data_IF_569646390741
#
_entry.id   IF_569646390741
#
_cell.length_a   1.000
_cell.length_b   1.000
_cell.length_c   1.000
_cell.angle_alpha   90.00
_cell.angle_beta   90.00
_cell.angle_gamma   90.00
#
_symmetry.space_group_name_H-M   'P 1'
#
loop_
_entity.id
_entity.type
_entity.pdbx_description
1 polymer ?
#
# COMPACT_ATOMS: atom_id res chain seq x y z
N UNK A 1 43.55 -54.81 14.53
CA UNK A 1 44.41 -53.35 14.29
C UNK A 1 43.14 -52.52 13.55
N UNK A 2 41.98 -53.29 13.20
CA UNK A 2 41.06 -52.84 12.54
C UNK A 2 39.37 -52.16 13.35
N UNK A 3 39.86 -51.75 14.76
CA UNK A 3 38.71 -51.48 15.40
C UNK A 3 39.19 -49.91 15.74
N UNK A 4 40.18 -49.34 15.44
CA UNK A 4 40.09 -47.48 15.54
C UNK A 4 39.96 -46.94 14.36
N UNK A 5 39.89 -47.38 13.38
CA UNK A 5 39.55 -46.55 12.41
C UNK A 5 37.96 -46.70 12.01
N UNK A 6 37.45 -47.64 12.29
CA UNK A 6 35.20 -47.42 12.46
C UNK A 6 35.16 -46.46 13.46
N UNK A 7 35.65 -46.39 14.50
CA UNK A 7 35.13 -45.23 15.50
C UNK A 7 35.72 -43.80 15.00
N UNK A 8 36.92 -44.02 14.21
CA UNK A 8 37.68 -42.44 13.33
C UNK A 8 37.13 -41.58 12.70
N UNK A 9 36.06 -42.77 11.35
CA UNK A 9 35.32 -42.68 10.74
C UNK A 9 33.35 -42.23 11.19
N UNK A 10 33.20 -43.31 12.22
CA UNK A 10 32.07 -42.14 12.66
C UNK A 10 32.10 -41.26 13.81
N UNK A 11 33.32 -40.93 14.07
CA UNK A 11 33.11 -39.63 15.12
C UNK A 11 33.41 -38.13 13.80
N UNK A 12 33.98 -38.48 12.64
CA UNK A 12 34.10 -37.71 11.02
C UNK A 12 32.51 -37.28 11.13
N UNK A 13 31.81 -38.05 11.28
CA UNK A 13 30.76 -38.32 10.00
C UNK A 13 29.30 -37.76 11.15
N UNK A 14 29.32 -38.24 12.34
CA UNK A 14 28.86 -36.98 13.50
C UNK A 14 29.69 -35.53 13.46
N UNK A 15 30.69 -34.71 13.25
CA UNK A 15 31.01 -33.81 12.69
C UNK A 15 30.15 -32.85 11.57
N UNK A 16 30.51 -33.82 10.60
CA UNK A 16 29.93 -33.11 9.20
C UNK A 16 28.08 -33.08 9.19
N UNK A 17 27.47 -33.91 10.25
CA UNK A 17 25.90 -33.66 10.60
C UNK A 17 25.78 -32.15 11.20
N UNK A 18 26.58 -32.35 12.72
CA UNK A 18 26.33 -30.72 13.03
C UNK A 18 26.62 -29.82 12.28
N UNK A 19 27.75 -29.66 11.10
CA UNK A 19 27.76 -27.98 10.51
C UNK A 19 27.12 -28.33 9.31
N UNK A 20 25.88 -29.53 8.79
CA UNK A 20 25.34 -28.86 7.91
C UNK A 20 23.64 -28.32 8.78
N UNK A 21 23.56 -27.98 10.16
CA UNK A 21 22.52 -27.52 10.96
C UNK A 21 22.16 -26.60 10.84
N UNK A 22 23.09 -25.11 10.38
CA UNK A 22 23.17 -24.10 9.70
C UNK A 22 22.76 -23.87 8.92
N UNK A 23 21.41 -24.39 8.55
CA UNK A 23 20.24 -24.11 7.35
C UNK A 23 20.06 -22.72 7.32
N UNK A 24 20.28 -22.08 6.87
CA UNK A 24 20.24 -20.36 5.54
C UNK A 24 19.35 -19.31 6.42
N UNK A 25 19.94 -18.40 7.13
CA UNK A 25 19.17 -17.03 6.75
C UNK A 25 19.70 -16.21 5.45
N UNK A 26 19.70 -16.69 4.45
CA UNK A 26 19.37 -15.90 2.89
C UNK A 26 18.34 -14.76 2.72
N UNK A 27 18.88 -13.84 3.87
CA UNK A 27 18.22 -12.59 3.63
C UNK A 27 18.42 -12.45 2.11
N UNK A 28 17.07 -12.90 1.22
CA UNK A 28 16.88 -12.33 0.04
C UNK A 28 16.18 -11.18 0.00
N UNK A 29 17.12 -10.15 0.12
CA UNK A 29 16.17 -8.42 -0.26
C UNK A 29 15.80 -8.78 -1.56
N UNK A 30 14.56 -8.77 -1.92
CA UNK A 30 13.95 -8.58 -3.15
C UNK A 30 14.34 -7.51 -3.59
N UNK A 31 15.05 -7.29 -4.39
CA UNK A 31 15.70 -5.84 -4.98
C UNK A 31 14.58 -5.37 -5.96
N UNK A 32 14.44 -4.10 -5.25
CA UNK A 32 13.13 -2.92 -5.94
C UNK A 32 13.75 -2.96 -7.12
N UNK A 33 13.73 -3.26 -8.39
CA UNK A 33 14.47 -2.74 -9.73
C UNK A 33 15.05 -0.88 -9.81
N UNK A 34 14.71 -0.54 -8.66
CA UNK A 34 15.63 1.07 -8.77
C UNK A 34 16.62 1.44 -8.18
N UNK A 35 16.36 0.58 -6.42
CA UNK A 35 17.55 1.24 -5.59
C UNK A 35 17.26 2.65 -4.90
N UNK A 36 16.11 3.22 -5.64
CA UNK A 36 15.96 4.77 -5.38
C UNK A 36 15.55 5.01 -3.84
N UNK A 37 15.13 4.02 -3.15
CA UNK A 37 14.07 3.85 -1.81
C UNK A 37 14.91 2.44 -0.96
N UNK A 38 15.97 2.71 -0.19
CA UNK A 38 16.24 1.45 0.65
C UNK A 38 15.12 1.25 1.69
N UNK A 39 14.81 0.15 1.05
CA UNK A 39 13.49 -0.20 2.07
C UNK A 39 13.74 -0.47 3.47
N UNK A 40 13.37 0.33 4.10
CA UNK A 40 13.58 -0.27 5.45
C UNK A 40 12.95 -1.26 6.24
N UNK A 41 13.29 -2.73 6.59
CA UNK A 41 12.86 -3.40 7.22
C UNK A 41 11.57 -3.08 8.63
N UNK A 42 10.70 -2.87 8.73
CA UNK A 42 9.66 -3.05 9.61
C UNK A 42 9.40 -4.14 10.25
N UNK A 43 9.45 -4.43 11.59
CA UNK A 43 9.39 -5.40 12.42
C UNK A 43 7.50 -5.27 12.81
N UNK A 44 6.92 -4.16 12.49
CA UNK A 44 5.68 -3.72 12.54
C UNK A 44 4.69 -3.99 11.50
N UNK A 45 4.36 -4.86 11.29
CA UNK A 45 3.32 -5.45 9.98
C UNK A 45 1.81 -4.82 10.06
N UNK A 46 1.08 -4.43 9.14
CA UNK A 46 -0.60 -4.44 9.72
C UNK A 46 -0.93 -5.06 8.14
N UNK A 47 -2.08 -5.89 7.64
CA UNK A 47 -2.80 -5.55 6.39
C UNK A 47 -4.07 -4.67 6.46
N UNK A 48 -4.22 -4.41 5.44
CA UNK A 48 -5.36 -3.73 5.14
C UNK A 48 -6.75 -4.43 4.96
N UNK A 49 -6.83 -5.80 5.00
CA UNK A 49 -7.66 -6.71 5.05
C UNK A 49 -8.34 -6.62 6.91
N UNK A 50 -7.57 -5.95 7.65
CA UNK A 50 -7.43 -6.34 8.70
C UNK A 50 -8.67 -5.02 9.61
N UNK A 51 -8.52 -3.89 8.30
CA UNK A 51 -9.30 -2.85 8.27
C UNK A 51 -11.06 -2.85 7.93
N UNK A 52 -10.74 -4.42 6.86
CA UNK A 52 -12.01 -4.58 5.83
C UNK A 52 -11.46 -4.10 4.31
N UNK A 53 -10.78 -4.24 4.37
CA UNK A 53 -10.21 -4.03 2.77
C UNK A 53 -10.58 -5.05 2.03
N UNK A 54 -11.33 -4.78 1.12
CA UNK A 54 -11.99 -6.06 -0.36
C UNK A 54 -10.69 -5.86 -1.89
N UNK A 55 -10.20 -6.52 -2.06
CA UNK A 55 -9.47 -6.46 -3.10
C UNK A 55 -10.39 -6.71 -4.81
N UNK A 56 -11.55 -6.65 -4.34
CA UNK A 56 -12.53 -7.21 -5.55
C UNK A 56 -12.44 -6.26 -7.02
N UNK A 57 -11.74 -4.66 -6.87
CA UNK A 57 -12.02 -3.91 -7.95
C UNK A 57 -13.33 -3.46 -7.48
N UNK A 58 -14.69 -3.50 -6.80
CA UNK A 58 -15.58 -2.51 -7.11
C UNK A 58 -16.12 -1.98 -5.60
N UNK A 59 -15.48 -2.58 -4.55
CA UNK A 59 -15.70 -2.20 -2.99
C UNK A 59 -14.58 -0.50 -2.71
N UNK A 60 -15.11 0.34 -2.86
CA UNK A 60 -15.18 1.44 -1.91
C UNK A 60 -13.91 1.53 -0.39
N UNK A 61 -12.77 1.49 -0.84
CA UNK A 61 -12.02 0.99 0.26
C UNK A 61 -11.64 2.11 1.08
N UNK A 62 -12.13 3.27 0.97
CA UNK A 62 -11.58 4.67 1.35
C UNK A 62 -11.74 4.64 3.23
N UNK A 63 -12.47 3.91 3.46
CA UNK A 63 -12.43 3.24 5.03
C UNK A 63 -11.40 2.75 5.24
N UNK A 64 -11.34 1.78 4.83
CA UNK A 64 -10.03 0.76 5.27
C UNK A 64 -8.86 1.29 5.41
N UNK A 65 -8.52 2.63 4.32
CA UNK A 65 -7.19 2.84 4.10
C UNK A 65 -7.40 4.47 5.48
N UNK A 66 -8.26 4.97 5.38
CA UNK A 66 -7.87 5.98 6.65
C UNK A 66 -7.84 4.96 8.18
N UNK A 67 -8.66 4.18 8.17
CA UNK A 67 -8.64 3.35 9.76
C UNK A 67 -7.18 2.70 9.95
N UNK A 68 -6.50 2.31 8.62
CA UNK A 68 -5.14 1.97 8.81
C UNK A 68 -4.36 2.45 9.05
N UNK A 69 -4.28 4.00 8.49
CA UNK A 69 -3.41 4.96 8.48
C UNK A 69 -3.93 5.44 9.88
N UNK A 70 -4.69 6.02 10.62
CA UNK A 70 -5.23 6.12 11.79
C UNK A 70 -4.43 5.36 12.91
N UNK A 71 -4.60 4.16 12.71
CA UNK A 71 -4.08 2.90 13.52
C UNK A 71 -2.58 3.36 13.36
N UNK A 72 -2.03 3.21 12.32
CA UNK A 72 -0.39 3.31 11.99
C UNK A 72 0.10 4.49 12.67
N UNK A 73 -0.46 5.45 12.62
CA UNK A 73 0.00 7.41 13.64
C UNK A 73 -0.11 7.35 14.91
N UNK A 74 -1.34 6.70 15.82
CA UNK A 74 -1.01 6.12 17.17
C UNK A 74 -0.15 5.05 17.80
N UNK A 75 -0.05 4.54 16.94
CA UNK A 75 1.04 2.88 17.31
C UNK A 75 2.16 3.82 17.47
N UNK A 76 2.87 4.99 17.21
CA UNK A 76 3.92 5.89 17.26
C UNK A 76 5.12 4.73 17.40
N UNK A 77 4.98 3.59 16.76
CA UNK A 77 6.63 2.22 16.70
C UNK A 77 7.72 3.37 16.63
N UNK A 78 8.93 3.28 17.13
CA UNK A 78 9.96 3.52 17.10
C UNK A 78 10.72 3.41 15.20
N UNK A 79 10.65 2.33 14.85
CA UNK A 79 10.90 1.73 13.55
C UNK A 79 9.93 2.31 12.51
N UNK A 80 8.62 2.79 12.79
CA UNK A 80 7.28 2.99 12.24
C UNK A 80 6.56 1.72 11.60
N UNK A 81 5.72 1.63 10.94
CA UNK A 81 4.83 0.38 10.24
C UNK A 81 4.35 0.18 9.24
N UNK A 82 4.56 -0.93 8.82
CA UNK A 82 4.32 -1.35 7.41
C UNK A 82 3.30 -1.68 7.44
N UNK A 83 2.55 -1.03 6.21
CA UNK A 83 0.92 -1.41 5.86
C UNK A 83 0.93 -1.95 4.99
N UNK A 84 0.54 -3.65 4.80
CA UNK A 84 0.48 -4.54 3.50
C UNK A 84 -0.62 -5.03 2.93
N UNK A 85 -0.59 -4.58 1.33
CA UNK A 85 -2.04 -4.89 0.57
C UNK A 85 -1.69 -5.84 -0.17
N UNK A 86 -2.51 -6.97 0.42
CA UNK A 86 -2.46 -8.55 -0.28
C UNK A 86 -2.70 -8.34 -1.84
N UNK A 87 -2.82 -9.02 -2.77
CA UNK A 87 -3.18 -9.25 -4.36
C UNK A 87 -4.85 -8.80 -4.09
N UNK A 88 -4.38 -7.84 -5.35
CA UNK A 88 -6.42 -7.82 -5.51
C UNK A 88 -6.29 -6.15 -5.95
N UNK A 89 -7.32 -5.87 -6.23
CA UNK A 89 -7.54 -4.88 -7.03
C UNK A 89 -8.36 -3.77 -5.79
N UNK A 90 -8.33 -2.70 -5.29
CA UNK A 90 -8.73 -1.51 -4.04
C UNK A 90 -8.96 -0.09 -4.69
N UNK A 91 -10.22 0.28 -5.21
CA UNK A 91 -10.48 1.19 -4.92
C UNK A 91 -10.80 1.98 -3.92
N UNK A 92 -10.14 3.55 -4.48
CA UNK A 92 -10.32 3.97 -2.80
C UNK A 92 -10.41 5.69 -3.93
N UNK A 93 -10.88 6.76 -2.95
CA UNK A 93 -10.69 8.08 -2.82
C UNK A 93 -8.69 7.81 -2.24
N UNK A 94 -8.31 9.76 -2.92
CA UNK A 94 -7.45 10.25 -2.08
C UNK A 94 -7.36 10.22 -0.87
N UNK A 95 -6.19 9.92 -0.24
CA UNK A 95 -5.53 9.32 0.95
C UNK A 95 -4.32 9.96 1.23
N UNK A 96 -4.52 10.94 2.77
CA UNK A 96 -2.89 10.91 2.78
C UNK A 96 -1.96 10.21 3.32
N UNK A 97 -0.49 9.69 3.24
CA UNK A 97 0.31 9.29 3.86
C UNK A 97 0.82 9.48 5.37
N UNK A 98 1.28 9.07 6.27
CA UNK A 98 1.82 9.41 7.47
C UNK A 98 3.08 9.54 7.78
N UNK A 99 4.07 9.89 8.38
CA UNK A 99 5.47 9.56 8.66
C UNK A 99 5.78 8.17 9.51
N UNK A 100 6.63 7.64 8.97
CA UNK A 100 7.31 6.53 9.56
C UNK A 100 6.30 5.46 8.95
N UNK A 101 5.68 5.54 7.89
CA UNK A 101 4.38 4.13 7.41
C UNK A 101 5.46 3.77 6.11
N UNK A 102 5.51 2.41 5.90
CA UNK A 102 5.26 2.26 4.35
C UNK A 102 4.83 1.28 3.71
N UNK A 103 4.14 1.85 2.84
CA UNK A 103 2.75 1.09 1.83
C UNK A 103 3.46 0.00 0.96
N UNK A 104 3.12 -1.23 1.37
CA UNK A 104 3.73 -1.86 0.66
C UNK A 104 2.92 -2.92 -0.27
N UNK A 105 2.70 -2.98 -1.16
CA UNK A 105 2.13 -4.02 -2.36
C UNK A 105 2.79 -4.92 -3.21
N UNK A 106 1.88 -6.17 -2.23
CA UNK A 106 2.32 -7.75 -2.79
C UNK A 106 2.02 -7.54 -4.35
N UNK A 107 2.75 -8.47 -5.06
CA UNK A 107 2.99 -8.76 -6.41
C UNK A 107 0.98 -9.68 -7.27
N UNK A 108 0.69 -8.65 -8.02
CA UNK A 108 -0.22 -8.43 -7.71
C UNK A 108 -1.53 -7.27 -7.14
N UNK A 109 -1.09 -6.54 -6.43
CA UNK A 109 -1.93 -5.47 -6.14
C UNK A 109 -2.22 -4.63 -6.79
N UNK A 110 -3.43 -4.06 -7.22
CA UNK A 110 -3.32 -2.37 -7.79
C UNK A 110 -4.27 -1.56 -7.04
N UNK A 111 -3.76 -0.61 -6.79
CA UNK A 111 -4.85 0.34 -6.15
C UNK A 111 -4.83 0.98 -7.69
N UNK A 112 -6.41 1.29 -7.36
CA UNK A 112 -6.98 2.54 -8.19
C UNK A 112 -8.07 3.01 -7.92
N UNK A 113 -7.70 4.84 -8.34
CA UNK A 113 -8.47 5.87 -7.57
C UNK A 113 -10.05 5.59 -8.15
N UNK A 114 -10.87 6.29 -7.44
CA UNK A 114 -12.17 5.91 -7.53
C UNK A 114 -12.49 7.67 -9.05
N UNK A 115 -12.88 7.31 -9.75
CA UNK A 115 -13.34 8.52 -10.87
C UNK A 115 -14.20 8.90 -10.26
N UNK A 116 -13.82 10.62 -10.24
CA UNK A 116 -14.53 11.76 -10.01
C UNK A 116 -15.26 11.86 -11.47
N UNK A 117 -16.52 11.59 -11.72
CA UNK A 117 -17.24 12.29 -13.52
C UNK A 117 -17.40 13.90 -12.56
N UNK A 118 -15.95 14.59 -13.35
CA UNK A 118 -16.25 15.88 -12.96
C UNK A 118 -17.82 16.77 -13.70
N UNK A 119 -17.88 16.04 -14.93
CA UNK A 119 -18.66 16.57 -15.84
C UNK A 119 -20.15 16.40 -15.10
N UNK A 120 -20.76 15.59 -14.19
CA UNK A 120 -21.66 15.53 -13.48
C UNK A 120 -21.49 16.86 -12.26
N UNK A 121 -20.64 17.09 -11.86
CA UNK A 121 -20.44 18.49 -11.01
C UNK A 121 -20.52 19.77 -12.25
N UNK A 122 -19.94 19.45 -13.17
CA UNK A 122 -20.01 21.08 -14.10
C UNK A 122 -21.49 20.84 -14.46
N UNK A 123 -22.45 19.58 -14.69
CA UNK A 123 -23.50 20.03 -15.24
C UNK A 123 -24.34 20.92 -14.15
N UNK A 124 -24.11 19.82 -12.79
CA UNK A 124 -24.93 20.64 -11.68
C UNK A 124 -24.24 22.23 -11.25
N UNK A 125 -23.17 22.32 -11.31
CA UNK A 125 -22.71 23.74 -11.12
C UNK A 125 -23.52 24.50 -12.16
N UNK A 126 -23.79 24.22 -13.86
CA UNK A 126 -24.41 25.24 -14.73
C UNK A 126 -25.80 25.05 -14.84
N UNK A 127 -26.51 24.41 -14.67
CA UNK A 127 -27.96 24.12 -14.23
C UNK A 127 -28.42 24.70 -12.72
N UNK A 128 -27.48 25.14 -12.11
CA UNK A 128 -27.76 25.67 -10.64
C UNK A 128 -27.93 27.30 -11.08
N UNK A 129 -26.44 27.40 -12.04
CA UNK A 129 -26.47 28.68 -12.11
C UNK A 129 -27.66 29.53 -13.19
N UNK A 130 -27.94 28.00 -14.02
CA UNK A 130 -29.28 28.66 -14.71
C UNK A 130 -30.47 28.49 -14.72
N UNK A 131 -30.40 28.03 -13.00
CA UNK A 131 -31.70 28.32 -12.08
C UNK A 131 -32.15 30.03 -12.37
N UNK A 132 -31.18 30.82 -12.30
CA UNK A 132 -31.12 32.42 -11.95
C UNK A 132 -31.57 32.72 -13.37
N UNK A 133 -32.69 33.11 -13.64
CA UNK A 133 -32.81 33.90 -14.92
C UNK A 133 -33.63 33.72 -16.01
N UNK A 134 -35.14 33.98 -16.09
CA UNK A 134 -35.75 33.21 -17.30
C UNK A 134 -35.22 34.51 -18.63
N UNK A 135 -34.58 34.14 -19.25
CA UNK A 135 -34.50 34.45 -20.78
C UNK A 135 -35.45 35.54 -21.18
N UNK A 136 -35.64 36.91 -20.79
CA UNK A 136 -36.51 37.63 -21.45
C UNK A 136 -36.06 39.47 -21.06
N UNK A 137 -34.71 39.43 -20.40
CA UNK A 137 -34.26 40.95 -20.43
C UNK A 137 -32.60 40.69 -20.28
N UNK A 138 -31.69 41.05 -21.37
CA UNK A 138 -30.20 41.91 -21.30
C UNK A 138 -29.12 40.80 -21.89
N UNK A 139 -29.79 40.74 -23.02
CA UNK A 139 -28.41 40.92 -24.12
C UNK A 139 -27.65 42.19 -23.93
N UNK A 140 -26.75 42.37 -22.88
CA UNK A 140 -26.20 43.76 -22.59
C UNK A 140 -24.63 43.65 -22.23
N UNK A 141 -24.74 42.35 -20.61
CA UNK A 141 -23.79 42.59 -19.77
C UNK A 141 -22.41 41.78 -19.70
N UNK A 142 -22.10 41.25 -21.00
CA UNK A 142 -21.11 39.95 -20.79
C UNK A 142 -20.00 40.86 -21.11
N UNK A 143 -19.48 42.21 -21.19
CA UNK A 143 -18.26 42.36 -21.08
C UNK A 143 -17.45 43.39 -20.11
N UNK A 144 -17.96 42.85 -18.79
CA UNK A 144 -17.25 44.03 -17.25
C UNK A 144 -16.43 42.46 -16.52
N UNK A 145 -16.56 40.98 -16.64
CA UNK A 145 -15.53 40.42 -16.43
C UNK A 145 -14.23 39.36 -16.72
N UNK A 146 -14.01 39.87 -17.49
CA UNK A 146 -12.52 39.55 -18.04
C UNK A 146 -11.42 40.81 -18.32
N UNK A 147 -11.06 41.59 -17.00
CA UNK A 147 -10.01 41.93 -16.85
C UNK A 147 -9.51 41.78 -15.72
#
# INVERSE_FOLDING_TARGET
>A
MWRFSASILLLSCLAVSLLAASSSAFGYSEATCSGIVPLRYRNDKISITDFGGVGDGRTVNTKAFRAAIYRIQHLRRRGGTLLYIPPGVFLTESFSLTSHMTLYLARGAVIRAVQVNFSALYFVITAILDFEIPIGMFASSLLVAIF
#
